data_IF_571460534904
#
_entry.id   IF_571460534904
#
_cell.length_a   1.000
_cell.length_b   1.000
_cell.length_c   1.000
_cell.angle_alpha   90.00
_cell.angle_beta   90.00
_cell.angle_gamma   90.00
#
_symmetry.space_group_name_H-M   'P 1'
#
loop_
_entity.id
_entity.type
_entity.pdbx_description
1 polymer ?
#
# COMPACT_ATOMS: atom_id res chain seq x y z
N UNK A 1 -12.85 -17.79 2.36
CA UNK A 1 -11.99 -16.46 3.22
C UNK A 1 -12.91 -15.85 3.77
N UNK A 2 -13.37 -15.33 4.77
CA UNK A 2 -14.15 -14.55 5.34
C UNK A 2 -13.12 -12.66 5.25
N UNK A 3 -14.32 -12.31 4.56
CA UNK A 3 -13.95 -10.57 4.57
C UNK A 3 -14.82 -9.81 5.38
N UNK A 4 -14.04 -8.99 5.87
CA UNK A 4 -14.44 -7.66 6.81
C UNK A 4 -14.38 -6.21 5.62
N UNK A 5 -15.28 -5.86 5.99
CA UNK A 5 -15.56 -4.57 5.42
C UNK A 5 -15.35 -3.10 6.16
N UNK A 6 -14.12 -2.93 6.26
CA UNK A 6 -13.75 -1.61 7.57
C UNK A 6 -13.71 -0.54 7.06
N UNK A 7 -14.84 0.80 7.16
CA UNK A 7 -14.04 2.19 6.82
C UNK A 7 -12.46 2.27 7.71
N UNK A 8 -11.78 3.57 6.10
CA UNK A 8 -10.48 3.57 6.86
C UNK A 8 -10.29 4.35 8.39
N UNK A 9 -11.16 4.85 9.08
CA UNK A 9 -11.03 5.87 10.08
C UNK A 9 -11.08 4.74 11.45
N UNK A 10 -11.49 3.45 10.60
CA UNK A 10 -11.03 2.57 11.80
C UNK A 10 -10.14 1.41 11.26
N UNK A 11 -8.70 1.80 11.28
CA UNK A 11 -7.58 1.12 10.81
C UNK A 11 -7.40 -0.10 11.65
N UNK A 12 -7.60 0.51 13.45
CA UNK A 12 -6.66 -0.34 14.40
C UNK A 12 -8.19 -1.70 14.52
N UNK A 13 -8.83 -1.42 14.18
CA UNK A 13 -10.09 -2.98 13.62
C UNK A 13 -9.97 -3.66 12.80
N UNK A 14 -9.14 -3.09 11.80
CA UNK A 14 -8.67 -3.91 10.53
C UNK A 14 -7.81 -4.62 10.31
N UNK A 15 -6.63 -3.60 11.25
CA UNK A 15 -5.17 -4.35 12.33
C UNK A 15 -5.70 -5.85 13.03
N UNK A 16 -6.56 -5.48 13.85
CA UNK A 16 -7.07 -6.33 14.78
C UNK A 16 -7.77 -7.75 13.95
N UNK A 17 -8.42 -7.62 12.98
CA UNK A 17 -8.50 -8.64 12.12
C UNK A 17 -7.66 -9.10 11.33
N UNK A 18 -6.56 -8.47 10.61
CA UNK A 18 -5.48 -9.03 10.39
C UNK A 18 -4.92 -10.27 10.65
N UNK A 19 -4.29 -9.58 12.31
CA UNK A 19 -3.68 -10.11 13.13
C UNK A 19 -4.67 -11.11 13.62
N UNK A 20 -5.83 -11.65 13.40
CA UNK A 20 -6.65 -12.81 13.76
C UNK A 20 -6.77 -13.76 12.50
N UNK A 21 -5.60 -13.23 11.73
CA UNK A 21 -5.95 -14.46 10.39
C UNK A 21 -6.86 -13.60 9.54
N UNK A 22 -7.40 -12.94 9.62
CA UNK A 22 -8.66 -12.28 8.59
C UNK A 22 -8.38 -11.38 7.45
N UNK A 23 -9.08 -11.58 6.14
CA UNK A 23 -8.71 -10.70 5.40
C UNK A 23 -9.98 -9.25 5.14
N UNK A 24 -9.35 -8.23 5.14
CA UNK A 24 -10.45 -6.61 5.72
C UNK A 24 -10.12 -6.22 4.11
N UNK A 25 -11.33 -5.80 3.92
CA UNK A 25 -12.12 -4.58 2.69
C UNK A 25 -12.17 -3.45 3.43
N UNK A 26 -11.10 -2.33 2.92
CA UNK A 26 -10.34 -0.76 3.03
C UNK A 26 -11.18 -0.42 1.65
N UNK A 27 -11.75 1.30 2.60
CA UNK A 27 -11.65 2.24 1.64
C UNK A 27 -10.58 3.39 1.87
N UNK A 28 -10.32 3.62 0.87
CA UNK A 28 -9.09 4.47 1.33
C UNK A 28 -9.14 6.23 0.47
N UNK A 29 -8.66 6.83 1.55
CA UNK A 29 -8.86 8.54 1.33
C UNK A 29 -7.58 9.24 1.18
N UNK A 30 -6.58 8.96 1.78
CA UNK A 30 -5.45 9.96 1.46
C UNK A 30 -4.22 9.38 0.11
N UNK A 31 -3.57 10.33 -0.55
CA UNK A 31 -3.30 10.04 -1.88
C UNK A 31 -1.68 9.94 -2.03
N UNK A 32 -1.50 9.13 -0.27
CA UNK A 32 -0.18 8.92 -0.25
C UNK A 32 0.13 7.62 -1.24
N UNK A 33 -0.65 6.71 -1.98
CA UNK A 33 -0.42 5.53 -2.83
C UNK A 33 -0.74 6.22 -4.42
N UNK A 34 -0.69 7.57 -4.34
CA UNK A 34 -1.17 7.71 -5.53
C UNK A 34 0.25 8.00 -6.74
N UNK A 35 -0.36 7.51 -8.17
CA UNK A 35 -1.20 6.96 -9.00
C UNK A 35 -1.88 5.40 -8.54
N UNK A 36 -1.38 4.75 -8.00
CA UNK A 36 -1.60 3.42 -7.96
C UNK A 36 -2.92 3.21 -7.08
N UNK A 37 -3.53 3.81 -6.07
CA UNK A 37 -4.27 3.83 -5.40
C UNK A 37 -4.64 5.55 -5.14
N UNK A 38 -6.07 5.35 -5.85
CA UNK A 38 -6.94 6.90 -5.59
C UNK A 38 -7.88 6.56 -4.43
N UNK A 39 -7.11 7.84 -3.33
CA UNK A 39 -7.75 8.26 -2.38
C UNK A 39 -9.04 8.80 -2.25
N UNK A 40 -10.45 8.32 -1.60
CA UNK A 40 -11.40 8.86 -1.97
C UNK A 40 -12.46 7.81 -2.79
N UNK A 41 -11.85 7.00 -3.83
CA UNK A 41 -12.30 7.03 -4.80
C UNK A 41 -12.01 4.78 -4.53
N UNK A 42 -10.73 4.44 -4.44
CA UNK A 42 -10.59 3.69 -4.41
C UNK A 42 -10.72 2.53 -3.29
N UNK A 43 -11.13 0.83 -2.97
CA UNK A 43 -11.04 0.47 -2.39
C UNK A 43 -9.96 -0.51 -2.75
N UNK A 44 -9.61 -1.31 -1.43
CA UNK A 44 -8.39 -2.35 -1.21
C UNK A 44 -8.55 -3.84 -0.40
N UNK A 45 -7.80 -4.70 -1.04
CA UNK A 45 -8.03 -5.52 0.16
C UNK A 45 -6.68 -5.87 0.42
N UNK A 46 -6.73 -6.15 1.86
CA UNK A 46 -5.57 -6.53 2.66
C UNK A 46 -5.76 -8.41 3.23
N UNK A 47 -4.66 -8.67 3.06
CA UNK A 47 -4.35 -10.35 3.65
C UNK A 47 -3.63 -10.31 4.73
N UNK A 48 -4.25 -11.06 5.69
CA UNK A 48 -3.12 -11.20 6.85
C UNK A 48 -1.50 -11.52 6.14
N UNK A 49 -0.67 -10.81 6.86
CA UNK A 49 0.82 -11.47 6.87
C UNK A 49 1.09 -12.47 7.97
N UNK A 50 1.76 -13.43 7.43
CA UNK A 50 2.06 -14.66 8.39
C UNK A 50 3.61 -14.20 9.38
N UNK A 51 4.10 -13.27 9.51
CA UNK A 51 5.15 -12.60 10.10
C UNK A 51 6.51 -13.03 9.52
N UNK A 52 6.90 -13.99 9.14
CA UNK A 52 8.31 -14.83 8.39
C UNK A 52 8.54 -14.52 7.27
N UNK A 53 7.69 -14.54 6.40
CA UNK A 53 8.02 -14.57 5.04
C UNK A 53 8.93 -13.04 4.44
N UNK A 54 9.93 -13.17 3.58
CA UNK A 54 10.56 -12.02 3.36
C UNK A 54 9.69 -11.11 2.49
N UNK A 55 9.81 -9.99 2.00
CA UNK A 55 9.01 -9.50 1.37
C UNK A 55 9.09 -9.03 -0.07
N UNK A 56 8.16 -9.80 -0.99
CA UNK A 56 8.16 -9.44 -2.57
C UNK A 56 8.69 -8.24 -3.20
N UNK A 57 9.70 -8.19 -3.64
CA UNK A 57 9.91 -6.85 -3.93
C UNK A 57 9.29 -5.90 -4.80
N UNK A 58 8.65 -4.51 -4.31
CA UNK A 58 7.35 -3.85 -4.58
C UNK A 58 5.87 -4.47 -4.51
N UNK A 59 5.59 -4.91 -3.25
CA UNK A 59 4.99 -5.02 -2.54
C UNK A 59 4.21 -4.20 -1.88
N UNK A 60 3.29 -3.94 -1.16
CA UNK A 60 2.36 -2.92 -0.24
C UNK A 60 1.84 -3.15 1.26
N UNK A 61 2.97 -3.64 1.67
CA UNK A 61 2.59 -3.96 3.15
C UNK A 61 1.79 -2.97 4.08
N UNK A 62 0.86 -3.18 4.98
CA UNK A 62 0.10 -2.41 5.80
C UNK A 62 0.99 -2.90 7.11
N UNK A 63 0.72 -1.87 7.87
CA UNK A 63 1.73 -1.62 8.89
C UNK A 63 1.72 -0.59 10.05
N UNK A 64 2.35 -0.50 11.13
CA UNK A 64 2.38 0.49 12.23
C UNK A 64 3.55 0.93 12.45
N UNK A 65 3.43 2.40 12.55
CA UNK A 65 4.72 3.28 12.21
C UNK A 65 4.89 4.35 12.97
N UNK A 66 5.38 4.93 14.24
CA UNK A 66 4.98 6.28 14.63
C UNK A 66 3.71 6.34 15.36
N UNK A 67 3.34 5.24 15.69
CA UNK A 67 1.58 5.58 15.96
C UNK A 67 0.64 5.42 15.32
N UNK A 68 0.92 5.41 14.16
CA UNK A 68 -0.28 5.29 12.74
C UNK A 68 0.02 4.20 12.00
N UNK A 69 -1.53 3.81 11.25
CA UNK A 69 -1.03 2.91 10.22
C UNK A 69 -0.86 2.91 9.03
N UNK A 70 -0.18 2.58 8.15
CA UNK A 70 0.16 3.01 6.84
C UNK A 70 0.19 1.78 6.03
N UNK A 71 0.16 1.69 4.63
CA UNK A 71 0.31 1.20 3.33
C UNK A 71 0.99 1.76 2.51
N UNK A 72 2.35 1.37 2.67
CA UNK A 72 3.50 2.05 1.62
C UNK A 72 4.37 1.23 0.86
N UNK A 73 4.74 1.47 -0.51
CA UNK A 73 5.51 0.41 -1.32
C UNK A 73 6.78 0.09 -0.21
N UNK A 74 6.93 -0.99 -0.49
CA UNK A 74 8.20 -1.58 0.10
C UNK A 74 9.13 -1.33 -1.14
N UNK A 75 10.37 -0.71 -1.16
CA UNK A 75 11.22 -0.32 -1.85
C UNK A 75 12.84 -1.20 -1.43
N UNK A 76 13.07 -2.21 -0.88
CA UNK A 76 14.22 -2.20 -0.30
C UNK A 76 14.63 -2.54 1.24
N UNK A 77 15.38 -3.40 1.79
CA UNK A 77 16.05 -3.20 3.34
C UNK A 77 16.95 -2.41 3.59
N UNK A 78 17.37 -1.94 4.49
CA UNK A 78 18.33 -1.16 5.33
C UNK A 78 18.23 -2.27 7.12
N UNK A 79 19.67 -3.16 6.81
CA UNK A 79 19.79 -4.60 7.56
C UNK A 79 18.69 -4.97 7.85
N UNK A 80 17.88 -5.15 8.96
CA UNK A 80 16.61 -5.74 9.05
C UNK A 80 15.17 -4.88 8.92
N UNK A 81 15.26 -4.01 8.68
CA UNK A 81 14.24 -3.01 7.89
C UNK A 81 13.59 -3.13 7.26
N UNK A 82 12.57 -2.93 6.85
CA UNK A 82 11.95 -3.08 5.50
C UNK A 82 11.51 -1.45 5.23
N UNK A 83 12.36 -1.24 4.29
CA UNK A 83 12.18 0.58 3.83
C UNK A 83 10.47 0.52 2.93
N UNK A 84 9.96 1.90 3.28
CA UNK A 84 8.75 1.71 3.07
C UNK A 84 8.57 3.35 2.33
N UNK A 85 8.52 3.76 1.13
CA UNK A 85 7.71 4.71 0.38
C UNK A 85 6.33 4.71 -0.12
N UNK A 86 5.47 5.48 0.14
CA UNK A 86 4.22 5.57 -0.53
C UNK A 86 4.90 6.31 -1.81
N UNK A 87 3.49 5.79 -2.97
CA UNK A 87 4.02 6.23 -4.56
C UNK A 87 3.87 7.70 -4.23
N UNK A 88 2.64 8.21 -3.84
CA UNK A 88 2.41 9.67 -3.71
C UNK A 88 3.41 10.42 -3.30
N UNK A 89 4.27 9.99 -1.97
CA UNK A 89 5.18 11.10 -1.40
C UNK A 89 6.62 10.75 -2.78
N UNK A 90 7.28 12.20 -1.94
CA UNK A 90 8.47 12.25 -2.94
C UNK A 90 9.81 12.08 -1.87
N UNK A 91 9.83 11.83 -0.82
CA UNK A 91 11.10 11.47 -0.11
C UNK A 91 11.16 10.79 1.60
N UNK A 92 10.22 10.80 1.62
CA UNK A 92 9.68 9.85 3.31
C UNK A 92 9.65 8.83 3.41
N UNK A 93 10.67 8.31 3.17
CA UNK A 93 10.96 6.73 3.46
C UNK A 93 10.82 6.36 4.86
N UNK A 94 9.90 5.33 5.04
CA UNK A 94 10.05 5.22 6.93
C UNK A 94 10.88 3.90 6.71
N UNK A 95 11.65 3.47 7.59
CA UNK A 95 12.06 2.19 8.28
C UNK A 95 11.63 1.32 8.97
N UNK A 96 10.80 0.39 8.92
CA UNK A 96 9.95 -0.20 9.73
C UNK A 96 10.64 -1.45 8.98
N UNK A 97 10.53 -2.06 11.48
CA UNK A 97 10.69 -3.42 11.85
C UNK A 97 10.27 -5.03 11.24
N UNK A 98 10.14 -5.92 10.69
CA UNK A 98 9.09 -6.51 10.23
C UNK A 98 7.99 -7.10 11.50
N UNK A 99 8.39 -6.77 12.74
CA UNK A 99 7.46 -7.29 14.15
C UNK A 99 6.57 -6.22 13.84
N UNK A 100 6.16 -5.19 13.07
CA UNK A 100 5.09 -4.46 12.56
C UNK A 100 4.30 -4.22 11.38
N UNK A 101 4.98 -5.27 10.66
CA UNK A 101 4.03 -5.88 9.24
C UNK A 101 3.01 -6.09 9.92
N UNK A 102 1.49 -5.92 9.60
CA UNK A 102 0.28 -7.01 9.67
C UNK A 102 -0.37 -7.37 8.51
N UNK A 103 -0.10 -6.83 7.38
CA UNK A 103 -1.49 -7.38 6.73
C UNK A 103 -0.17 -6.92 5.21
N UNK A 104 -0.49 -7.07 4.16
CA UNK A 104 0.10 -7.24 2.98
C UNK A 104 -1.19 -6.56 1.66
N UNK A 105 -0.98 -5.84 1.15
CA UNK A 105 -2.03 -5.64 -0.17
C UNK A 105 -2.48 -6.31 -1.34
N UNK A 106 -3.51 -6.72 -1.47
CA UNK A 106 -3.57 -8.06 -2.11
C UNK A 106 -4.46 -7.55 -3.92
N UNK A 107 -5.73 -6.74 -3.34
CA UNK A 107 -6.46 -6.16 -4.61
C UNK A 107 -6.76 -4.88 -4.80
N UNK A 108 -6.70 -4.38 -5.74
CA UNK A 108 -7.12 -2.88 -5.21
C UNK A 108 -8.38 -3.21 -6.33
N UNK A 109 -9.23 -2.00 -6.00
CA UNK A 109 -10.98 -2.11 -6.79
C UNK A 109 -11.18 -0.80 -6.79
N UNK A 110 -11.09 -0.32 -8.05
CA UNK A 110 -11.26 0.77 -8.92
C UNK A 110 -12.77 1.43 -8.88
N UNK A 111 -13.17 2.56 -8.94
CA UNK A 111 -14.43 2.85 -9.01
C UNK A 111 -15.14 2.62 -11.04
N UNK A 112 -14.11 2.60 -11.41
CA UNK A 112 -14.85 1.70 -13.01
C UNK A 112 -15.00 0.18 -13.26
N UNK A 113 -15.19 -0.51 -12.05
CA UNK A 113 -15.10 -1.53 -11.89
C UNK A 113 -14.19 -2.56 -12.21
N UNK A 114 -13.03 -2.16 -12.29
CA UNK A 114 -11.65 -3.01 -12.86
C UNK A 114 -10.93 -3.44 -11.16
N UNK A 115 -10.36 -4.64 -11.26
CA UNK A 115 -9.92 -5.31 -10.08
C UNK A 115 -8.42 -5.11 -10.35
N UNK A 116 -7.46 -4.38 -9.55
CA UNK A 116 -5.62 -5.00 -10.07
C UNK A 116 -5.16 -6.03 -8.73
N UNK A 117 -4.72 -7.16 -9.42
CA UNK A 117 -4.10 -8.03 -8.64
C UNK A 117 -2.90 -7.26 -8.33
N UNK A 118 -2.26 -7.01 -7.12
CA UNK A 118 -1.58 -6.60 -6.81
C UNK A 118 0.27 -7.75 -6.59
N UNK A 119 0.00 -8.57 -7.28
CA UNK A 119 0.53 -9.78 -7.19
C UNK A 119 1.29 -9.83 -9.40
N UNK A 120 0.43 -9.35 -10.01
CA UNK A 120 0.63 -9.31 -11.16
C UNK A 120 1.93 -8.64 -11.51
N UNK A 121 2.75 -9.12 -12.19
CA UNK A 121 4.32 -8.77 -12.79
C UNK A 121 4.11 -7.16 -13.40
N UNK A 122 3.23 -6.93 -14.45
CA UNK A 122 2.82 -5.87 -15.00
C UNK A 122 2.73 -4.75 -13.96
N UNK A 123 2.14 -4.88 -13.14
CA UNK A 123 2.01 -4.19 -12.02
C UNK A 123 2.81 -3.75 -11.36
N UNK A 124 3.74 -4.69 -10.70
CA UNK A 124 5.21 -4.55 -10.01
C UNK A 124 6.21 -4.02 -10.87
N UNK A 125 6.53 -4.31 -12.18
CA UNK A 125 7.15 -3.58 -13.14
C UNK A 125 7.03 -1.75 -13.30
N UNK A 126 5.60 -1.56 -13.04
CA UNK A 126 5.05 -0.04 -13.14
C UNK A 126 5.50 0.48 -11.81
N UNK A 127 5.72 -0.09 -11.39
CA UNK A 127 5.42 0.27 -9.79
C UNK A 127 7.13 0.83 -9.73
N UNK A 128 8.11 -0.25 -10.10
CA UNK A 128 9.42 0.10 -9.71
C UNK A 128 10.04 1.16 -10.86
N UNK A 129 9.33 1.11 -11.71
CA UNK A 129 9.35 2.62 -12.87
C UNK A 129 9.24 4.22 -12.01
N UNK A 130 8.07 4.14 -11.78
CA UNK A 130 7.62 4.53 -10.85
C UNK A 130 8.28 5.52 -9.81
N UNK A 131 8.85 4.42 -9.02
CA UNK A 131 10.25 4.37 -7.99
C UNK A 131 11.33 5.02 -8.94
N UNK A 132 12.03 4.78 -10.07
CA UNK A 132 12.63 5.23 -10.79
C UNK A 132 12.16 6.51 -11.28
N UNK A 133 11.49 6.99 -11.16
CA UNK A 133 10.80 8.35 -11.64
C UNK A 133 10.34 9.21 -10.39
N UNK A 134 11.05 8.76 -8.81
CA UNK A 134 10.63 9.35 -8.10
C UNK A 134 11.35 11.02 -7.72
N UNK A 135 12.34 11.39 -8.40
CA UNK A 135 13.06 12.79 -8.71
C UNK A 135 12.32 13.69 -9.23
N UNK A 136 11.33 13.15 -10.21
CA UNK A 136 10.79 14.07 -10.82
C UNK A 136 8.81 13.99 -10.17
N UNK A 137 8.87 13.09 -9.48
CA UNK A 137 7.12 12.75 -8.76
C UNK A 137 6.91 14.37 -8.75
N UNK A 138 7.44 15.12 -8.02
CA UNK A 138 6.76 16.75 -8.32
C UNK A 138 6.42 17.73 -9.46
N UNK A 139 6.48 16.59 -10.27
CA UNK A 139 6.01 17.94 -11.78
C UNK A 139 5.09 16.34 -12.05
N UNK A 140 5.36 15.37 -12.08
CA UNK A 140 4.33 14.29 -12.78
C UNK A 140 3.13 13.61 -11.97
N UNK A 141 3.15 14.28 -10.62
CA UNK A 141 1.78 14.10 -9.73
C UNK A 141 0.83 15.02 -10.20
N UNK A 142 1.35 16.36 -10.14
CA UNK A 142 0.48 17.61 -10.65
C UNK A 142 -0.31 17.34 -12.35
N UNK A 143 0.68 17.26 -13.03
CA UNK A 143 0.51 16.62 -14.61
C UNK A 143 -1.17 15.42 -14.47
N UNK A 144 -0.39 14.30 -14.00
CA UNK A 144 -1.41 13.16 -14.11
C UNK A 144 -3.01 13.73 -12.78
N UNK A 145 -2.99 14.28 -12.41
CA UNK A 145 -4.27 15.21 -11.84
C UNK A 145 -4.45 15.51 -12.50
N UNK A 146 -3.79 16.68 -13.62
CA UNK A 146 -4.75 17.82 -14.62
C UNK A 146 -5.46 17.13 -15.65
N UNK A 147 -4.39 15.66 -16.25
CA UNK A 147 -5.02 14.96 -16.92
C UNK A 147 -5.77 14.04 -16.42
N UNK A 148 -6.44 13.74 -15.42
CA UNK A 148 -7.19 12.83 -14.84
C UNK A 148 -6.91 11.55 -15.05
N UNK A 149 -5.80 11.25 -14.86
CA UNK A 149 -5.04 9.89 -14.77
C UNK A 149 -5.16 8.90 -13.71
#
# INVERSE_FOLDING_TARGET
MRKLVVPNVFFEEAAEALREGKSVRLHVDGQSMYPFIRGGEDEIEVVPYDGVTPPEPWCCPFYQWGGNYMIHRFIGMNGEKWRMLGDGNLYRIEEVPQREIIGLLRTIYHTDGTEQDCRDSRWLRRAQWWYRLRSIRRFLIPLFRLLRI
#
